data_IF_242829920354
#
_entry.id   IF_242829920354
#
_cell.length_a   1.000
_cell.length_b   1.000
_cell.length_c   1.000
_cell.angle_alpha   90.00
_cell.angle_beta   90.00
_cell.angle_gamma   90.00
#
_symmetry.space_group_name_H-M   'P 1'
#
loop_
_entity.id
_entity.type
_entity.pdbx_description
1 polymer ?
#
# COMPACT_ATOMS: atom_id res chain seq x y z
N UNK A 1 -1.62 -14.42 -4.05
CA UNK A 1 -1.65 -14.72 -2.74
C UNK A 1 -2.41 -14.74 -2.28
N UNK A 2 -2.63 -15.23 -0.62
CA UNK A 2 -3.34 -14.80 0.19
C UNK A 2 -3.19 -13.84 1.40
N UNK A 3 -4.65 -13.31 1.42
CA UNK A 3 -4.78 -12.14 2.20
C UNK A 3 -5.50 -12.66 3.18
N UNK A 4 -5.10 -12.55 4.84
CA UNK A 4 -5.75 -12.71 5.79
C UNK A 4 -6.18 -11.85 6.40
N UNK A 5 -7.39 -11.28 6.45
CA UNK A 5 -8.27 -9.73 6.85
C UNK A 5 -8.69 -10.10 8.61
N UNK A 6 -7.89 -10.06 9.37
CA UNK A 6 -8.19 -9.43 10.74
C UNK A 6 -9.02 -8.72 11.27
N UNK A 7 -9.03 -7.67 10.55
CA UNK A 7 -10.20 -6.20 10.46
C UNK A 7 -11.83 -6.67 10.15
N UNK A 8 -11.81 -7.86 9.64
CA UNK A 8 -13.36 -8.15 9.33
C UNK A 8 -13.71 -9.15 10.54
N UNK A 9 -12.71 -10.23 10.76
CA UNK A 9 -12.44 -11.46 11.83
C UNK A 9 -11.62 -11.65 12.97
N UNK A 10 -11.64 -12.27 14.17
CA UNK A 10 -10.48 -12.40 15.11
C UNK A 10 -9.77 -13.24 14.60
N UNK A 11 -8.20 -13.20 14.45
CA UNK A 11 -7.33 -14.03 14.79
C UNK A 11 -7.71 -15.22 15.66
N UNK A 12 -7.40 -16.02 15.56
CA UNK A 12 -7.33 -17.73 15.61
C UNK A 12 -6.27 -17.52 17.00
N UNK A 13 -6.50 -18.23 18.24
CA UNK A 13 -5.96 -18.04 19.83
C UNK A 13 -4.70 -18.59 19.49
N UNK A 14 -4.54 -19.47 18.41
CA UNK A 14 -3.30 -20.69 18.05
C UNK A 14 -2.37 -19.85 16.57
N UNK A 15 -2.65 -18.55 16.66
CA UNK A 15 -2.01 -18.16 15.52
C UNK A 15 -0.74 -17.90 14.86
N UNK A 16 -0.21 -18.17 15.80
CA UNK A 16 1.54 -18.36 15.66
C UNK A 16 1.87 -19.51 15.38
N UNK A 17 1.49 -20.57 16.13
CA UNK A 17 1.53 -22.17 15.51
C UNK A 17 0.81 -22.38 14.33
N UNK A 18 0.29 -21.83 13.84
CA UNK A 18 -1.03 -21.93 12.39
C UNK A 18 0.30 -21.53 11.64
N UNK A 19 0.88 -20.28 11.57
CA UNK A 19 1.57 -19.54 11.19
C UNK A 19 2.32 -20.43 10.10
N UNK A 20 3.38 -21.30 10.63
CA UNK A 20 4.45 -21.85 10.13
C UNK A 20 3.49 -23.17 8.79
N UNK A 21 3.26 -23.92 9.49
CA UNK A 21 2.18 -24.69 8.91
C UNK A 21 1.17 -24.44 7.45
N UNK A 22 0.77 -22.76 7.53
CA UNK A 22 0.20 -22.66 7.07
C UNK A 22 0.77 -22.08 5.52
N UNK A 23 2.13 -21.72 6.09
CA UNK A 23 3.25 -21.00 4.82
C UNK A 23 3.35 -22.38 4.02
N UNK A 24 3.98 -23.65 4.69
CA UNK A 24 4.49 -24.21 4.24
C UNK A 24 3.31 -24.83 3.15
N UNK A 25 2.13 -24.84 3.25
CA UNK A 25 0.77 -25.53 2.81
C UNK A 25 0.62 -24.34 1.58
N UNK A 26 0.47 -23.11 1.60
CA UNK A 26 0.69 -22.30 0.33
C UNK A 26 1.85 -22.30 -0.39
N UNK A 27 2.96 -22.74 0.09
CA UNK A 27 4.26 -22.59 -0.78
C UNK A 27 3.66 -24.18 -2.12
N UNK A 28 3.47 -24.84 -0.98
CA UNK A 28 3.15 -25.85 -1.93
C UNK A 28 1.92 -26.19 -2.87
N UNK A 29 1.00 -24.93 -2.45
CA UNK A 29 0.20 -24.90 -3.30
C UNK A 29 0.25 -23.62 -4.39
N UNK A 30 1.53 -23.83 -4.37
CA UNK A 30 2.29 -22.52 -5.74
C UNK A 30 2.11 -20.76 -5.30
N UNK A 31 1.06 -20.50 -4.64
CA UNK A 31 0.56 -19.45 -4.07
C UNK A 31 1.74 -18.57 -3.65
N UNK A 32 2.17 -17.33 -4.34
CA UNK A 32 3.32 -16.72 -4.28
C UNK A 32 3.77 -15.73 -3.20
N UNK A 33 2.85 -15.49 -2.33
CA UNK A 33 2.58 -14.19 -1.19
C UNK A 33 1.68 -14.19 -0.29
N UNK A 34 1.77 -13.98 1.08
CA UNK A 34 0.75 -13.80 2.14
C UNK A 34 1.21 -12.27 2.53
N UNK A 35 -0.45 -11.82 2.58
CA UNK A 35 -0.24 -11.19 3.65
C UNK A 35 -1.51 -10.89 4.52
N UNK A 36 -0.98 -10.21 6.06
CA UNK A 36 -1.56 -9.75 6.97
C UNK A 36 -2.75 -8.53 7.22
N UNK A 37 -3.42 -8.49 7.44
CA UNK A 37 -4.19 -6.84 7.72
C UNK A 37 -4.53 -6.91 9.05
N UNK A 38 -3.73 -6.15 9.88
CA UNK A 38 -3.95 -6.54 11.24
C UNK A 38 -4.35 -5.10 12.45
N UNK A 39 -5.53 -5.34 12.79
CA UNK A 39 -6.02 -3.87 13.40
C UNK A 39 -4.99 -4.13 14.34
N UNK A 40 -4.83 -2.34 15.13
CA UNK A 40 -4.30 -2.24 16.34
C UNK A 40 -4.09 -2.69 17.01
N UNK A 41 -5.41 -3.32 17.67
CA UNK A 41 -5.59 -4.08 18.82
C UNK A 41 -5.07 -5.59 18.27
N UNK A 42 -4.37 -5.75 17.61
CA UNK A 42 -3.62 -7.42 17.33
C UNK A 42 -2.23 -6.71 17.03
N UNK A 43 -1.81 -5.96 16.80
CA UNK A 43 -0.41 -5.56 16.66
C UNK A 43 0.30 -5.97 17.38
N UNK A 44 0.37 -6.90 18.46
CA UNK A 44 1.16 -8.32 18.78
C UNK A 44 1.65 -9.34 17.95
N UNK A 45 0.62 -9.34 17.11
CA UNK A 45 0.53 -10.63 16.01
C UNK A 45 1.70 -10.12 14.91
N UNK A 46 2.26 -8.46 14.68
CA UNK A 46 3.47 -8.55 13.94
C UNK A 46 4.88 -9.31 14.14
N UNK A 47 4.80 -9.18 15.58
CA UNK A 47 6.21 -9.94 16.45
C UNK A 47 6.30 -11.37 15.95
N UNK A 48 5.19 -12.11 15.53
CA UNK A 48 5.31 -13.79 15.87
C UNK A 48 5.28 -13.84 13.75
N UNK A 49 4.65 -12.88 13.08
CA UNK A 49 5.09 -13.07 11.83
C UNK A 49 5.99 -12.53 11.72
N UNK A 50 6.63 -11.35 12.07
CA UNK A 50 8.18 -11.35 11.65
C UNK A 50 9.02 -12.15 11.90
N UNK A 51 8.97 -12.88 12.80
CA UNK A 51 9.49 -14.44 13.14
C UNK A 51 9.50 -15.31 11.70
N UNK A 52 8.46 -15.27 11.35
CA UNK A 52 8.35 -16.11 10.21
C UNK A 52 8.50 -15.24 8.74
N UNK A 53 9.52 -14.29 8.92
CA UNK A 53 10.17 -13.06 8.23
C UNK A 53 8.77 -12.41 7.40
N UNK A 54 7.71 -12.45 7.90
CA UNK A 54 6.97 -11.05 7.27
C UNK A 54 7.43 -9.72 7.38
N UNK A 55 7.11 -8.71 6.37
CA UNK A 55 7.57 -7.58 6.96
C UNK A 55 6.52 -6.33 6.97
N UNK A 56 6.60 -5.28 7.31
CA UNK A 56 5.26 -4.22 7.25
C UNK A 56 5.69 -3.81 5.67
N UNK A 57 4.38 -3.49 5.12
CA UNK A 57 4.20 -2.86 3.80
C UNK A 57 3.23 -1.83 3.77
N UNK A 58 2.45 -1.39 3.98
CA UNK A 58 1.20 -0.26 3.92
C UNK A 58 0.37 -0.35 5.38
N UNK A 59 -0.01 0.95 5.48
CA UNK A 59 -0.99 1.44 6.56
C UNK A 59 -2.67 1.42 5.15
N UNK A 60 -3.50 0.94 5.61
CA UNK A 60 -4.57 1.21 4.16
C UNK A 60 -5.26 2.22 4.60
N UNK A 61 -5.70 2.54 3.58
CA UNK A 61 -6.49 4.17 3.71
C UNK A 61 -8.09 4.03 4.33
N UNK A 62 -8.78 2.57 4.42
CA UNK A 62 -9.78 2.25 4.74
C UNK A 62 -9.84 1.86 6.16
N UNK A 63 -8.81 2.13 6.64
CA UNK A 63 -8.81 1.61 7.99
C UNK A 63 -8.46 2.92 9.29
N UNK A 64 -8.72 4.09 8.66
CA UNK A 64 -8.64 5.35 9.70
C UNK A 64 -7.20 5.79 10.45
N UNK A 65 -6.36 4.47 9.66
CA UNK A 65 -4.61 4.49 10.34
C UNK A 65 -4.78 3.74 11.53
N UNK A 66 -5.67 2.92 11.41
CA UNK A 66 -6.14 1.74 12.60
C UNK A 66 -5.43 0.65 12.32
N UNK A 67 -5.44 0.27 10.87
CA UNK A 67 -4.65 -1.26 10.87
C UNK A 67 -2.94 -1.11 9.77
N UNK A 68 -2.83 -2.31 9.94
CA UNK A 68 -1.18 -2.40 8.83
C UNK A 68 -1.53 -3.65 8.18
N UNK A 69 -0.71 -3.83 6.81
CA UNK A 69 -0.73 -4.78 6.15
C UNK A 69 0.89 -5.11 6.21
N UNK A 70 1.08 -6.24 6.71
CA UNK A 70 2.24 -7.20 6.51
C UNK A 70 2.53 -7.88 5.18
N UNK A 71 3.71 -8.04 5.08
CA UNK A 71 3.48 -8.73 3.48
C UNK A 71 4.83 -10.04 4.06
N UNK A 72 4.73 -10.79 3.21
CA UNK A 72 6.05 -12.27 2.88
C UNK A 72 5.84 -12.86 1.29
N UNK A 73 7.14 -12.51 0.95
CA UNK A 73 7.02 -13.57 -0.77
C UNK A 73 7.42 -14.96 -0.09
N UNK A 74 6.68 -15.80 -0.74
CA UNK A 74 6.70 -17.04 -0.20
C UNK A 74 7.30 -18.35 -1.14
N UNK A 75 8.02 -17.56 -2.66
CA UNK A 75 8.40 -17.97 -3.38
C UNK A 75 10.44 -18.33 -3.47
N UNK A 76 11.33 -18.37 -2.73
CA UNK A 76 12.61 -18.18 -2.35
C UNK A 76 13.33 -18.29 -3.59
N UNK A 77 12.95 -18.95 -4.69
CA UNK A 77 13.40 -19.06 -5.59
C UNK A 77 13.37 -18.05 -7.32
N UNK A 78 12.42 -17.68 -6.95
CA UNK A 78 11.84 -16.34 -7.55
C UNK A 78 11.71 -14.93 -6.98
N UNK A 79 12.00 -13.97 -8.09
CA UNK A 79 12.19 -12.37 -7.63
C UNK A 79 10.70 -12.13 -7.21
N UNK A 80 10.82 -11.87 -5.73
CA UNK A 80 9.65 -10.92 -5.16
C UNK A 80 9.07 -9.89 -5.95
N UNK A 81 7.68 -9.93 -6.72
CA UNK A 81 7.03 -8.62 -7.22
C UNK A 81 6.21 -8.34 -6.50
N UNK A 82 6.16 -8.20 -5.00
CA UNK A 82 5.24 -7.52 -4.51
C UNK A 82 6.05 -6.14 -4.37
N UNK A 83 5.10 -4.77 -5.23
CA UNK A 83 5.56 -3.43 -4.97
C UNK A 83 5.79 -3.77 -3.90
N UNK A 84 7.11 -2.58 -4.04
CA UNK A 84 7.69 -2.04 -2.84
C UNK A 84 6.82 -0.33 -2.48
N UNK A 85 6.88 0.33 -1.22
CA UNK A 85 6.42 1.07 -0.90
C UNK A 85 6.49 1.94 -2.60
N UNK A 86 5.00 3.14 -2.36
CA UNK A 86 5.65 4.39 -3.33
C UNK A 86 6.50 5.23 -3.53
N UNK A 87 7.65 4.66 -3.98
CA UNK A 87 9.29 5.56 -4.60
C UNK A 87 9.51 6.99 -4.99
N UNK A 88 8.21 6.85 -6.16
CA UNK A 88 8.16 7.35 -7.42
C UNK A 88 6.83 8.86 -7.31
N UNK A 89 6.94 10.28 -7.25
CA UNK A 89 5.84 10.92 -7.84
C UNK A 89 5.97 10.85 -9.32
N UNK A 90 4.42 10.47 -9.93
CA UNK A 90 4.46 10.72 -11.32
C UNK A 90 3.89 12.19 -11.80
N UNK A 91 4.72 12.99 -12.57
CA UNK A 91 4.40 14.07 -12.85
C UNK A 91 3.89 14.17 -14.08
N UNK A 92 2.92 15.10 -14.33
CA UNK A 92 2.20 14.75 -16.37
C UNK A 92 2.58 16.29 -16.42
N UNK A 93 2.80 16.76 -17.75
CA UNK A 93 2.99 17.87 -18.00
C UNK A 93 1.96 17.48 -19.59
N UNK A 94 1.40 18.81 -19.64
CA UNK A 94 0.20 18.69 -20.81
C UNK A 94 0.89 20.13 -22.47
N UNK A 95 1.33 19.35 -23.24
CA UNK A 95 1.72 20.52 -24.45
C UNK A 95 0.09 20.83 -25.08
N UNK A 96 -0.44 22.10 -24.75
CA UNK A 96 -1.66 22.59 -25.55
C UNK A 96 -0.74 24.07 -26.47
N UNK A 97 -1.40 23.40 -27.66
CA UNK A 97 -1.19 24.77 -28.96
C UNK A 97 -2.43 24.39 -29.74
N UNK A 98 -2.83 26.00 -30.06
CA UNK A 98 -3.70 26.45 -30.98
C UNK A 98 -3.81 26.27 -32.26
N UNK A 99 -4.48 26.73 -33.18
CA UNK A 99 -4.09 26.71 -34.41
C UNK A 99 -2.75 27.84 -35.22
N UNK A 100 -2.94 28.80 -34.01
CA UNK A 100 -2.68 30.39 -34.53
C UNK A 100 -0.75 29.90 -33.77
N UNK A 101 -0.72 28.80 -33.24
CA UNK A 101 0.75 28.92 -32.64
C UNK A 101 0.49 29.41 -30.94
N UNK A 102 0.01 29.47 -30.57
CA UNK A 102 0.09 30.00 -29.02
C UNK A 102 -0.53 29.08 -28.48
N UNK A 103 0.64 28.81 -27.35
CA UNK A 103 0.84 28.29 -25.51
C UNK A 103 -0.22 28.18 -24.63
N UNK A 104 -0.99 27.02 -24.69
CA UNK A 104 -1.83 27.33 -22.96
C UNK A 104 -1.09 27.46 -21.94
N UNK A 105 -1.17 27.78 -21.10
CA UNK A 105 -0.17 28.30 -19.51
C UNK A 105 -1.26 28.89 -18.88
N UNK A 106 -1.14 28.13 -17.59
CA UNK A 106 -1.74 28.34 -16.01
C UNK A 106 -1.02 29.11 -14.85
N UNK A 107 -1.71 29.80 -14.28
CA UNK A 107 -1.29 30.67 -13.06
C UNK A 107 -1.99 29.64 -11.62
N UNK A 108 -1.34 29.21 -11.07
CA UNK A 108 -2.19 29.00 -9.95
C UNK A 108 -2.34 30.08 -8.93
N UNK A 109 -3.29 30.19 -8.03
CA UNK A 109 -4.00 31.17 -7.43
C UNK A 109 -3.11 31.47 -5.98
N UNK A 110 -2.79 32.68 -5.65
CA UNK A 110 -1.58 32.79 -4.35
C UNK A 110 -2.64 33.38 -3.38
N UNK A 111 -2.91 33.07 -1.71
CA UNK A 111 -3.58 34.12 -0.80
C UNK A 111 -2.48 35.32 -0.66
N UNK A 112 -2.45 36.00 -1.35
CA UNK A 112 -1.61 37.18 -0.93
C UNK A 112 -2.39 38.41 -0.66
N UNK A 113 -2.28 39.28 0.41
CA UNK A 113 -3.37 40.14 1.04
C UNK A 113 -3.45 41.23 -0.26
N UNK A 114 -5.04 41.48 -0.52
CA UNK A 114 -4.67 42.31 -2.01
C UNK A 114 -5.19 41.72 -3.51
N UNK A 115 -4.96 40.43 -3.36
CA UNK A 115 -5.65 39.86 -4.64
C UNK A 115 -6.57 39.73 -5.34
N UNK A 116 -7.07 40.34 -6.07
CA UNK A 116 -8.66 40.20 -6.57
C UNK A 116 -8.48 39.31 -7.52
N UNK A 117 -10.03 39.05 -7.49
CA UNK A 117 -10.19 37.63 -8.43
C UNK A 117 -10.39 38.34 -9.97
N UNK A 118 -9.65 38.48 -10.59
CA UNK A 118 -9.86 38.46 -11.90
C UNK A 118 -9.31 37.20 -12.46
N UNK A 119 -9.91 36.52 -13.95
CA UNK A 119 -9.92 35.53 -14.39
C UNK A 119 -9.32 35.97 -15.54
N UNK A 120 -7.98 34.94 -16.09
CA UNK A 120 -7.14 35.35 -17.01
C UNK A 120 -8.30 35.55 -18.70
N UNK A 121 -8.47 36.88 -18.99
CA UNK A 121 -9.26 37.02 -20.49
C UNK A 121 -8.43 36.17 -21.74
#
# INVERSE_FOLDING_TARGET
GVLLDFTAEDPPPDFAERLAPSMERWQAEGLKSAMLKLPIEHAGLATAAAEHGFSFHHVPLDADGRSVVLKKWLQPLLEDKIPPFATHQVGIAGLCIDDAGRLLVVKEWSDVEGGGREPSK
#
